data_IF_840712718765
#
_entry.id   IF_840712718765
#
_cell.length_a   1.000
_cell.length_b   1.000
_cell.length_c   1.000
_cell.angle_alpha   90.00
_cell.angle_beta   90.00
_cell.angle_gamma   90.00
#
_symmetry.space_group_name_H-M   'P 1'
#
loop_
_entity.id
_entity.type
_entity.pdbx_description
1 polymer ?
#
# COMPACT_ATOMS: atom_id res chain seq x y z
N UNK A 1 11.52 -3.23 -6.51
CA UNK A 1 11.30 -1.91 -5.43
C UNK A 1 12.35 -1.30 -4.82
N UNK A 2 12.98 -0.18 -4.52
CA UNK A 2 13.62 0.24 -3.08
C UNK A 2 12.86 0.62 -2.23
N UNK A 3 12.54 0.13 -1.23
CA UNK A 3 12.39 0.49 0.09
C UNK A 3 13.07 1.27 0.78
N UNK A 4 12.86 2.45 1.18
CA UNK A 4 13.21 3.33 1.61
C UNK A 4 12.99 3.55 3.70
N UNK A 5 13.62 3.31 4.42
CA UNK A 5 13.20 3.22 5.49
C UNK A 5 12.47 1.75 5.90
N UNK A 6 11.41 1.58 6.51
CA UNK A 6 10.61 0.64 7.03
C UNK A 6 9.76 0.24 6.03
N UNK A 7 9.25 -0.91 6.21
CA UNK A 7 7.67 -1.39 5.05
C UNK A 7 6.40 -0.75 5.83
N UNK A 8 6.45 -0.33 6.46
CA UNK A 8 4.99 0.45 7.64
C UNK A 8 5.27 2.23 7.24
N UNK A 9 6.31 2.47 7.31
CA UNK A 9 6.67 3.76 6.99
C UNK A 9 6.03 4.04 5.38
N UNK A 10 6.73 2.78 4.52
CA UNK A 10 6.08 3.02 3.22
C UNK A 10 4.61 3.08 2.71
N UNK A 11 4.24 1.76 3.70
CA UNK A 11 2.68 1.98 3.54
C UNK A 11 2.29 3.39 4.00
N UNK A 12 2.28 3.61 5.43
CA UNK A 12 1.83 5.18 5.29
C UNK A 12 2.01 6.15 4.42
N UNK A 13 3.35 5.91 3.65
CA UNK A 13 3.08 6.93 2.19
C UNK A 13 2.44 6.88 1.34
N UNK A 14 2.59 5.37 0.97
CA UNK A 14 1.31 5.13 -0.13
C UNK A 14 0.09 5.46 0.40
N UNK A 15 -0.28 5.03 1.63
CA UNK A 15 -1.75 5.41 1.83
C UNK A 15 -2.31 7.08 1.54
N UNK A 16 -1.31 7.80 2.13
CA UNK A 16 -1.14 9.43 1.87
C UNK A 16 -1.39 9.93 0.60
N UNK A 17 -0.68 9.29 -0.13
CA UNK A 17 -0.49 9.47 -1.52
C UNK A 17 -1.44 9.23 -2.41
N UNK A 18 -2.10 7.51 -1.90
CA UNK A 18 -3.40 7.47 -2.42
C UNK A 18 -4.42 8.01 -2.13
N UNK A 19 -4.55 8.64 -1.23
CA UNK A 19 -5.75 9.32 -0.53
C UNK A 19 -5.78 10.54 -1.31
N UNK A 20 -4.62 11.93 -0.95
CA UNK A 20 -4.68 13.15 -2.01
C UNK A 20 -4.61 12.64 -3.13
N UNK A 21 -4.71 11.87 -4.09
CA UNK A 21 -5.33 11.32 -5.43
C UNK A 21 -6.11 10.66 -5.60
N UNK A 22 -7.12 10.31 -4.24
CA UNK A 22 -8.89 9.91 -4.33
C UNK A 22 -9.59 11.01 -5.59
N UNK A 23 -10.73 11.00 -7.02
CA UNK A 23 -10.91 11.59 -7.58
C UNK A 23 -10.01 11.60 -8.68
N UNK A 24 -8.62 11.87 -8.87
CA UNK A 24 -7.72 11.57 -10.15
C UNK A 24 -7.28 10.55 -10.96
N UNK A 25 -7.16 10.68 -11.93
CA UNK A 25 -6.25 9.57 -12.55
C UNK A 25 -5.61 9.19 -12.00
N UNK A 26 -4.60 8.36 -12.59
CA UNK A 26 -3.29 7.87 -11.47
C UNK A 26 -2.63 7.01 -12.67
N UNK A 27 -1.38 7.01 -12.66
CA UNK A 27 -0.65 6.35 -13.78
C UNK A 27 -1.01 4.75 -13.57
N UNK A 28 -1.04 3.74 -14.13
CA UNK A 28 -0.85 2.25 -14.23
C UNK A 28 0.59 1.80 -13.42
N UNK A 29 1.86 2.85 -13.41
CA UNK A 29 3.09 2.29 -12.58
C UNK A 29 3.08 2.83 -11.21
N UNK A 30 2.01 3.86 -10.74
CA UNK A 30 1.63 4.26 -9.90
C UNK A 30 0.86 3.29 -8.77
N UNK A 31 0.02 2.55 -9.82
CA UNK A 31 -1.04 1.59 -9.17
C UNK A 31 -0.23 -0.09 -8.99
N UNK A 32 0.66 -0.22 -10.13
CA UNK A 32 1.77 -1.12 -10.22
C UNK A 32 2.84 -1.32 -8.51
N UNK A 33 3.26 0.30 -8.80
CA UNK A 33 3.87 0.28 -6.94
C UNK A 33 3.04 0.23 -6.05
N UNK A 34 1.68 0.85 -5.92
CA UNK A 34 1.42 0.43 -4.51
C UNK A 34 0.78 -1.42 -4.14
N UNK A 35 0.54 -2.18 -5.44
CA UNK A 35 0.41 -3.67 -5.45
C UNK A 35 1.86 -3.90 -5.18
N UNK A 36 3.09 -3.77 -5.49
CA UNK A 36 3.90 -4.33 -5.29
C UNK A 36 3.93 -4.32 -3.44
N UNK A 37 3.75 -2.90 -3.44
CA UNK A 37 4.02 -2.71 -1.79
C UNK A 37 3.47 -3.24 -1.01
N UNK A 38 1.91 -3.44 -1.43
CA UNK A 38 1.31 -4.44 -0.55
C UNK A 38 1.56 -5.81 -0.48
N UNK A 39 2.52 -6.34 -1.39
CA UNK A 39 2.76 -7.57 -1.73
C UNK A 39 3.67 -7.96 -0.57
N UNK A 40 4.79 -6.86 -0.55
CA UNK A 40 6.00 -6.78 0.62
C UNK A 40 5.82 -6.12 1.55
N UNK A 41 4.90 -5.74 1.90
CA UNK A 41 3.72 -5.73 3.56
C UNK A 41 3.32 -7.20 4.02
N UNK A 42 2.53 -7.72 2.96
CA UNK A 42 2.26 -9.01 3.28
C UNK A 42 3.37 -10.09 3.69
N UNK A 43 4.64 -9.75 3.08
CA UNK A 43 5.57 -10.51 3.11
C UNK A 43 5.90 -10.43 4.92
N UNK A 44 6.22 -8.89 5.23
CA UNK A 44 6.90 -8.50 6.47
C UNK A 44 6.02 -8.65 7.39
N UNK A 45 4.61 -8.38 7.08
CA UNK A 45 4.09 -9.71 8.18
C UNK A 45 4.11 -10.97 8.68
N UNK A 46 3.97 -11.86 7.61
CA UNK A 46 4.50 -13.28 8.08
C UNK A 46 5.49 -13.52 9.09
N UNK A 47 6.40 -12.32 9.15
CA UNK A 47 7.39 -12.40 10.47
C UNK A 47 7.44 -11.35 11.17
N UNK A 48 6.09 -10.50 11.18
CA UNK A 48 5.88 -9.59 12.46
C UNK A 48 5.05 -10.34 13.58
N UNK A 49 5.69 -9.39 14.71
CA UNK A 49 4.41 -9.90 15.84
C UNK A 49 4.15 -8.79 16.90
N UNK A 50 3.28 -9.10 17.58
CA UNK A 50 2.60 -7.74 18.63
C UNK A 50 2.45 -6.67 17.85
N UNK A 51 3.00 -5.63 18.58
CA UNK A 51 2.59 -4.30 17.86
C UNK A 51 3.06 -3.77 16.62
N UNK A 52 3.96 -4.67 16.10
CA UNK A 52 4.24 -4.66 14.21
C UNK A 52 3.28 -5.35 13.55
N UNK A 53 3.08 -6.52 13.62
CA UNK A 53 2.11 -6.98 13.54
C UNK A 53 0.42 -6.22 13.11
N UNK A 54 0.03 -5.66 14.23
CA UNK A 54 -1.29 -4.77 14.38
C UNK A 54 -1.30 -3.83 13.44
N UNK A 55 0.33 -3.38 13.34
CA UNK A 55 0.48 -2.47 12.54
C UNK A 55 0.44 -2.18 11.13
N UNK A 56 0.75 -3.62 10.68
CA UNK A 56 0.83 -4.05 9.07
C UNK A 56 -0.40 -3.98 8.81
N UNK A 57 -1.36 -5.57 9.20
CA UNK A 57 -2.54 -5.22 9.63
C UNK A 57 -3.59 -4.34 9.17
N UNK A 58 -3.84 -3.22 10.04
CA UNK A 58 -4.16 -1.72 9.02
C UNK A 58 -3.92 -1.21 8.23
N UNK A 59 -2.26 -1.01 7.85
CA UNK A 59 -2.24 -0.28 7.39
C UNK A 59 -1.96 -1.39 5.94
N UNK A 60 -2.10 -2.87 5.63
CA UNK A 60 -2.38 -3.42 4.64
C UNK A 60 -3.71 -3.20 4.02
N UNK A 61 -4.70 -3.23 5.10
CA UNK A 61 -6.11 -3.30 4.83
C UNK A 61 -6.35 -1.88 4.67
N UNK A 62 -5.79 -0.65 4.98
CA UNK A 62 -5.86 0.81 4.34
C UNK A 62 -5.38 0.51 3.32
N UNK A 63 -4.02 0.69 2.53
CA UNK A 63 -3.86 0.80 1.08
C UNK A 63 -4.92 -0.48 0.16
N UNK A 64 -5.23 -1.20 0.79
CA UNK A 64 -5.84 -2.51 -0.29
C UNK A 64 -7.47 -1.62 -0.48
N UNK A 65 -8.08 -1.17 0.30
CA UNK A 65 -9.52 -0.24 -0.06
C UNK A 65 -9.24 0.96 -0.51
N UNK A 66 -8.16 1.72 -0.44
CA UNK A 66 -7.68 2.44 -1.45
C UNK A 66 -7.74 2.18 -2.67
N UNK A 67 -6.83 0.68 -3.06
CA UNK A 67 -6.60 0.28 -4.53
C UNK A 67 -7.80 -0.20 -5.06
N UNK A 68 -9.00 -1.20 -4.04
CA UNK A 68 -10.33 -0.82 -4.36
C UNK A 68 -11.11 -0.22 -5.13
N UNK A 69 -11.43 0.84 -4.35
CA UNK A 69 -12.06 2.15 -4.95
C UNK A 69 -11.46 2.63 -5.92
N UNK A 70 -10.53 2.44 -7.17
CA UNK A 70 -10.16 2.42 -7.93
C UNK A 70 -10.45 1.40 -8.87
N UNK A 71 -11.09 1.87 -9.91
CA UNK A 71 -11.48 1.42 -11.25
C UNK A 71 -9.73 0.73 -12.35
N UNK A 72 -10.08 -0.18 -12.08
CA UNK A 72 -8.48 -1.14 -13.48
C UNK A 72 -8.74 -0.33 -14.44
N UNK A 73 -7.69 0.13 -14.86
CA UNK A 73 -7.30 0.63 -15.81
C UNK A 73 -8.16 0.19 -17.12
N UNK A 74 -9.07 0.93 -17.72
CA UNK A 74 -10.17 -0.04 -19.16
C UNK A 74 -8.87 -0.55 -20.08
N UNK A 75 -8.44 -1.70 -20.17
CA UNK A 75 -7.35 -1.95 -21.10
C UNK A 75 -7.90 -1.08 -22.69
#
# INVERSE_FOLDING_TARGET
MKIDGTIANNLKLAIASAQRLRGHPVYPDTIAFWRELLHEGRRARGNAAGAELAELDVLIESLEHELAERPAPKA
#
